data_IF_184204383799
#
_entry.id   IF_184204383799
#
_cell.length_a   1.000
_cell.length_b   1.000
_cell.length_c   1.000
_cell.angle_alpha   90.00
_cell.angle_beta   90.00
_cell.angle_gamma   90.00
#
_symmetry.space_group_name_H-M   'P 1'
#
loop_
_entity.id
_entity.type
_entity.pdbx_description
1 polymer ?
#
# COMPACT_ATOMS: atom_id res chain seq x y z
N UNK A 1 -6.88 -1.62 -5.67
CA UNK A 1 -5.76 -2.65 -5.49
C UNK A 1 -5.46 -2.84 -4.08
N UNK A 2 -6.10 -2.59 -2.25
CA UNK A 2 -5.91 -3.26 -1.90
C UNK A 2 -6.78 -4.36 -0.93
N UNK A 3 -7.71 -4.56 -1.43
CA UNK A 3 -8.90 -5.59 -1.61
C UNK A 3 -8.83 -6.92 -1.92
N UNK A 4 -7.56 -6.77 -3.10
CA UNK A 4 -7.48 -8.16 -3.91
C UNK A 4 -6.04 -8.71 -3.20
N UNK A 5 -5.33 -8.14 -2.22
CA UNK A 5 -4.32 -8.36 -1.35
C UNK A 5 -4.98 -8.91 -0.61
N UNK A 6 -5.84 -8.38 0.32
CA UNK A 6 -6.26 -9.35 1.46
C UNK A 6 -7.07 -10.54 1.45
N UNK A 7 -7.90 -10.73 0.04
CA UNK A 7 -8.38 -11.91 -0.65
C UNK A 7 -7.50 -13.03 -0.67
N UNK A 8 -6.53 -13.10 -1.45
CA UNK A 8 -5.51 -13.43 -1.86
C UNK A 8 -4.40 -14.36 -0.67
N UNK A 9 -3.81 -13.55 -0.16
CA UNK A 9 -2.60 -13.07 1.39
C UNK A 9 -3.58 -12.86 2.54
N UNK A 10 -4.66 -13.22 3.11
CA UNK A 10 -4.68 -12.51 4.31
C UNK A 10 -3.77 -12.59 5.05
N UNK A 11 -2.66 -13.25 5.24
CA UNK A 11 -1.10 -13.00 6.32
C UNK A 11 -0.21 -12.26 5.78
N UNK A 12 -0.16 -12.05 4.42
CA UNK A 12 0.95 -11.22 3.78
C UNK A 12 2.08 -11.69 3.95
N UNK A 13 2.11 -13.13 3.85
CA UNK A 13 3.06 -14.20 3.49
C UNK A 13 4.28 -13.45 2.42
N UNK A 14 3.51 -13.41 1.46
CA UNK A 14 4.10 -12.39 0.03
C UNK A 14 4.65 -11.63 0.18
N UNK A 15 4.07 -10.39 0.82
CA UNK A 15 5.10 -9.13 1.13
C UNK A 15 6.05 -9.24 1.88
N UNK A 16 5.30 -9.97 3.02
CA UNK A 16 6.57 -10.40 4.06
C UNK A 16 7.84 -10.80 3.43
N UNK A 17 7.61 -11.76 3.01
CA UNK A 17 8.82 -12.49 1.96
C UNK A 17 9.52 -11.60 1.12
N UNK A 18 8.53 -10.47 -0.04
CA UNK A 18 9.93 -10.25 -0.66
C UNK A 18 10.02 -8.62 -0.61
N UNK A 19 9.51 -7.86 0.70
CA UNK A 19 10.20 -7.24 1.13
C UNK A 19 10.29 -6.81 2.63
N UNK A 20 10.85 -7.22 3.12
CA UNK A 20 11.12 -7.90 4.72
C UNK A 20 11.47 -6.62 5.43
N UNK A 21 11.39 -5.34 4.98
CA UNK A 21 11.25 -4.20 5.29
C UNK A 21 9.78 -4.03 6.21
N UNK A 22 9.16 -4.33 5.82
CA UNK A 22 7.30 -4.47 5.88
C UNK A 22 7.33 -5.79 6.86
N UNK A 23 8.04 -6.16 6.91
CA UNK A 23 7.52 -7.91 7.63
C UNK A 23 7.32 -7.28 8.95
N UNK A 24 7.86 -6.22 9.92
CA UNK A 24 7.05 -5.86 11.09
C UNK A 24 5.73 -5.11 11.25
N UNK A 25 4.90 -4.92 10.17
CA UNK A 25 4.11 -4.34 9.75
C UNK A 25 2.87 -5.41 10.60
N UNK A 26 1.68 -4.76 11.55
CA UNK A 26 0.80 -5.47 11.36
C UNK A 26 0.07 -5.58 9.55
N UNK A 27 -0.89 -6.82 9.38
CA UNK A 27 -1.66 -7.74 8.45
C UNK A 27 -2.57 -6.62 7.76
N UNK A 28 -3.11 -5.87 8.57
CA UNK A 28 -4.11 -4.69 8.47
C UNK A 28 -3.66 -2.99 7.89
N UNK A 29 -2.18 -2.67 7.71
CA UNK A 29 -1.38 -2.12 7.37
C UNK A 29 -0.25 -2.64 6.61
N UNK A 30 -0.04 -3.77 5.87
CA UNK A 30 0.99 -4.56 5.22
C UNK A 30 0.69 -4.00 4.04
N UNK A 31 -0.43 -3.75 3.50
CA UNK A 31 -1.17 -3.36 1.60
C UNK A 31 -0.96 -1.91 2.29
N UNK A 32 -1.36 -1.41 3.11
CA UNK A 32 -0.90 -0.05 3.26
C UNK A 32 -0.20 0.90 4.07
N UNK A 33 1.22 0.59 4.11
CA UNK A 33 1.70 0.73 5.28
C UNK A 33 1.65 2.87 5.31
N UNK A 34 1.42 3.34 4.62
CA UNK A 34 1.04 5.02 4.54
C UNK A 34 0.06 5.15 5.62
N UNK A 35 -1.25 4.26 6.21
CA UNK A 35 -1.96 4.66 6.48
C UNK A 35 -1.70 3.88 8.10
N UNK A 36 -0.64 3.21 8.26
CA UNK A 36 -0.14 2.59 9.39
C UNK A 36 -0.14 4.54 10.65
N UNK A 37 -0.16 3.97 11.87
CA UNK A 37 0.00 5.37 12.67
C UNK A 37 1.15 5.43 13.20
N UNK A 38 2.37 6.52 13.35
CA UNK A 38 3.51 6.84 13.44
C UNK A 38 4.21 5.56 14.39
N UNK A 39 3.36 5.74 15.43
CA UNK A 39 3.79 4.53 16.78
C UNK A 39 3.86 3.03 16.06
N UNK A 40 2.94 2.55 15.01
CA UNK A 40 2.96 1.43 14.79
C UNK A 40 3.91 1.56 13.54
N UNK A 41 4.60 1.91 12.66
CA UNK A 41 5.48 2.29 12.06
C UNK A 41 7.17 2.23 12.60
N UNK A 42 7.14 3.20 13.87
CA UNK A 42 7.83 2.67 14.74
C UNK A 42 8.35 1.60 15.38
N UNK A 43 7.29 1.11 15.87
CA UNK A 43 7.81 -0.15 16.38
C UNK A 43 7.79 -1.61 15.36
N UNK A 44 7.91 -1.30 14.08
CA UNK A 44 8.07 -2.03 12.83
C UNK A 44 9.39 -1.60 12.52
N UNK A 45 9.45 -0.46 12.74
CA UNK A 45 11.08 -0.37 12.22
C UNK A 45 11.24 0.32 10.74
N UNK A 46 9.74 0.82 10.54
CA UNK A 46 9.68 0.91 9.07
C UNK A 46 9.68 3.04 9.34
N UNK A 47 10.70 3.34 8.20
CA UNK A 47 10.81 4.68 7.93
C UNK A 47 10.23 5.14 6.75
N UNK A 48 8.82 5.66 6.54
CA UNK A 48 8.64 6.59 5.43
C UNK A 48 9.11 7.38 4.89
N UNK A 49 9.59 7.32 3.80
CA UNK A 49 10.94 8.15 2.65
C UNK A 49 12.25 7.89 2.49
N UNK A 50 12.35 6.51 3.63
CA UNK A 50 14.06 6.36 3.99
C UNK A 50 13.93 4.54 3.63
N UNK A 51 12.62 3.74 4.14
CA UNK A 51 12.85 2.39 4.31
C UNK A 51 11.81 1.61 3.01
N UNK A 52 10.99 2.22 3.38
CA UNK A 52 9.68 2.83 2.02
C UNK A 52 8.82 3.71 1.55
N UNK A 53 9.16 3.86 0.42
CA UNK A 53 8.27 5.52 -0.21
C UNK A 53 7.19 5.54 -0.03
N UNK A 54 6.92 6.97 -0.04
CA UNK A 54 5.54 7.21 0.59
C UNK A 54 4.82 7.37 -0.94
N UNK A 55 3.51 7.01 -1.12
CA UNK A 55 2.61 6.74 -2.28
C UNK A 55 3.51 7.44 -3.79
N UNK A 56 4.12 7.38 -4.47
CA UNK A 56 4.31 8.41 -5.30
C UNK A 56 3.74 8.96 -6.14
N UNK A 57 2.28 8.26 -5.98
CA UNK A 57 0.71 8.96 -6.57
C UNK A 57 -0.05 8.57 -5.78
N UNK A 58 -1.48 9.22 -5.44
CA UNK A 58 -2.32 9.36 -4.56
C UNK A 58 -3.51 8.53 -4.99
N UNK A 59 -3.67 7.40 -4.22
CA UNK A 59 -4.56 6.35 -4.89
C UNK A 59 -5.87 6.76 -5.57
N UNK A 60 -6.37 7.83 -4.95
CA UNK A 60 -7.38 8.62 -4.94
C UNK A 60 -7.38 9.55 -6.30
N UNK A 61 -6.82 9.92 -6.59
CA UNK A 61 -6.27 10.55 -7.88
C UNK A 61 -5.66 9.59 -9.08
N UNK A 62 -5.58 8.84 -9.12
CA UNK A 62 -4.99 7.96 -10.04
C UNK A 62 -6.42 7.42 -10.56
N UNK A 63 -7.44 6.56 -9.31
CA UNK A 63 -8.35 6.05 -10.09
C UNK A 63 -9.09 7.41 -10.88
N UNK A 64 -9.28 8.28 -10.68
CA UNK A 64 -10.40 9.73 -11.01
C UNK A 64 -9.52 9.81 -12.59
N UNK A 65 -8.24 9.63 -12.80
CA UNK A 65 -7.56 10.11 -13.96
C UNK A 65 -7.95 8.47 -14.93
N UNK A 66 -7.79 7.84 -14.28
CA UNK A 66 -8.03 6.57 -15.20
C UNK A 66 -9.29 6.74 -15.54
N UNK A 67 -10.49 7.26 -14.78
CA UNK A 67 -11.96 6.87 -15.55
C UNK A 67 -12.42 8.12 -15.96
N UNK A 68 -11.35 9.32 -16.00
CA UNK A 68 -11.41 10.09 -17.13
C UNK A 68 -11.18 10.10 -18.32
N UNK A 69 -9.86 9.24 -18.91
CA UNK A 69 -9.56 8.77 -19.51
C UNK A 69 -10.15 7.27 -20.65
N UNK A 70 -10.76 6.51 -19.65
CA UNK A 70 -11.56 5.97 -20.44
C UNK A 70 -12.88 6.29 -20.11
N UNK A 71 -13.77 7.58 -20.20
CA UNK A 71 -15.05 8.05 -20.71
C UNK A 71 -14.18 8.59 -22.11
N UNK A 72 -13.48 9.52 -22.28
CA UNK A 72 -12.55 10.03 -23.59
C UNK A 72 -12.46 9.01 -24.52
N UNK A 73 -12.34 8.06 -24.05
CA UNK A 73 -12.20 6.84 -25.44
C UNK A 73 -13.27 6.01 -25.98
N UNK A 74 -14.39 6.58 -24.87
CA UNK A 74 -15.66 5.83 -25.10
C UNK A 74 -16.75 6.67 -25.85
N UNK A 75 -16.21 8.31 -26.18
CA UNK A 75 -16.88 8.62 -27.15
C UNK A 75 -16.53 8.60 -28.67
#
# INVERSE_FOLDING_TARGET
PVTQGQKFDPDGEYIRRYVPELSGLPNKYLFSPWEAPASVLEQSGVVLGDHYPEPVVDLKFSRERALEGWQAIKS
#
